data_IF_997930528904
#
_entry.id   IF_997930528904
#
_cell.length_a   1.000
_cell.length_b   1.000
_cell.length_c   1.000
_cell.angle_alpha   90.00
_cell.angle_beta   90.00
_cell.angle_gamma   90.00
#
_symmetry.space_group_name_H-M   'P 1'
#
loop_
_entity.id
_entity.type
_entity.pdbx_description
1 polymer ?
#
# COMPACT_ATOMS: atom_id res chain seq x y z
N UNK A 1 6.05 16.36 20.22
CA UNK A 1 7.11 15.51 20.26
C UNK A 1 7.51 15.27 19.28
N UNK A 2 8.87 14.87 19.33
CA UNK A 2 10.26 14.49 18.09
C UNK A 2 10.04 12.85 18.06
N UNK A 3 10.38 12.24 17.61
CA UNK A 3 10.90 10.89 17.69
C UNK A 3 12.43 10.80 18.08
N UNK A 4 12.67 10.30 18.63
CA UNK A 4 13.85 10.53 19.50
C UNK A 4 14.71 8.68 19.61
N UNK A 5 15.77 8.40 19.12
CA UNK A 5 16.61 7.22 18.84
C UNK A 5 17.81 7.71 20.24
N UNK A 6 18.03 6.81 20.72
CA UNK A 6 19.21 6.41 21.89
C UNK A 6 20.25 5.53 21.56
N UNK A 7 21.72 6.06 21.93
CA UNK A 7 22.32 4.59 21.63
C UNK A 7 23.27 4.53 22.53
N UNK A 8 23.27 3.23 23.14
CA UNK A 8 24.05 2.66 24.32
C UNK A 8 25.04 1.71 24.22
N UNK A 9 25.67 1.02 25.23
CA UNK A 9 26.47 0.27 25.22
C UNK A 9 26.69 -0.65 26.64
N UNK A 10 26.47 0.36 27.70
CA UNK A 10 26.41 0.29 29.14
C UNK A 10 25.28 -0.26 29.80
N UNK A 11 25.63 -0.71 31.34
CA UNK A 11 24.41 -0.75 31.97
C UNK A 11 23.58 0.31 32.08
N UNK A 12 24.38 1.24 32.41
CA UNK A 12 23.88 2.54 32.90
C UNK A 12 22.86 3.24 31.80
N UNK A 13 23.26 2.56 30.62
CA UNK A 13 22.01 3.53 29.91
C UNK A 13 21.01 2.69 29.34
N UNK A 14 20.73 1.67 30.31
CA UNK A 14 19.53 0.62 29.91
C UNK A 14 18.27 1.40 30.36
N UNK A 15 17.97 2.54 31.16
CA UNK A 15 16.73 3.74 31.24
C UNK A 15 16.65 4.23 30.45
N UNK A 16 17.75 4.64 29.69
CA UNK A 16 17.89 5.35 29.14
C UNK A 16 17.02 5.18 27.51
N UNK A 17 17.89 3.78 27.32
CA UNK A 17 17.27 3.00 25.91
C UNK A 17 15.55 3.04 25.75
N UNK A 18 15.55 2.51 27.35
CA UNK A 18 13.97 2.09 27.73
C UNK A 18 13.37 3.06 27.32
N UNK A 19 13.54 4.27 27.83
CA UNK A 19 12.88 5.20 27.68
C UNK A 19 12.90 6.29 26.07
N UNK A 20 14.08 5.81 25.64
CA UNK A 20 13.86 6.49 24.23
C UNK A 20 12.53 5.54 23.08
N UNK A 21 12.41 6.38 22.03
CA UNK A 21 11.21 5.66 20.87
C UNK A 21 12.07 4.45 20.42
N UNK A 22 13.27 4.68 19.80
CA UNK A 22 14.48 3.35 19.42
C UNK A 22 15.38 4.05 20.25
N UNK A 23 15.91 2.64 21.13
CA UNK A 23 17.05 2.15 21.78
C UNK A 23 18.19 1.43 20.56
N UNK A 24 18.66 1.80 20.38
CA UNK A 24 20.02 1.11 19.43
C UNK A 24 21.11 0.53 20.78
N UNK A 25 21.54 -0.81 20.87
CA UNK A 25 22.79 -1.37 21.50
C UNK A 25 23.33 -1.88 20.48
N UNK A 26 24.91 -1.90 20.96
CA UNK A 26 26.27 -2.26 20.43
C UNK A 26 26.20 -3.93 20.45
N UNK A 27 26.28 -4.93 19.46
CA UNK A 27 25.90 -6.59 19.69
C UNK A 27 27.22 -6.81 19.64
N UNK A 28 28.59 -6.18 19.72
CA UNK A 28 30.11 -6.80 20.44
C UNK A 28 30.38 -6.30 21.82
N UNK A 29 30.38 -4.86 21.73
CA UNK A 29 30.44 -4.41 23.21
C UNK A 29 29.45 -4.39 23.70
N UNK A 30 28.10 -4.41 23.79
CA UNK A 30 27.20 -3.62 24.21
C UNK A 30 27.11 -5.08 25.02
N UNK A 31 26.89 -4.44 26.53
CA UNK A 31 26.23 -5.14 28.05
C UNK A 31 24.88 -6.23 27.34
N UNK A 32 24.40 -6.70 28.41
CA UNK A 32 23.31 -7.68 28.30
C UNK A 32 22.40 -6.95 28.65
N UNK A 33 22.36 -6.28 29.49
CA UNK A 33 21.65 -5.55 30.30
C UNK A 33 21.03 -4.19 28.80
N UNK A 34 22.44 -3.63 28.24
CA UNK A 34 21.85 -2.82 27.32
C UNK A 34 21.21 -3.22 26.25
N UNK A 35 21.62 -4.50 25.84
CA UNK A 35 20.78 -5.15 24.75
C UNK A 35 19.30 -5.14 25.25
N UNK A 36 18.88 -6.16 26.09
CA UNK A 36 17.43 -6.55 26.70
C UNK A 36 16.97 -5.07 26.91
N UNK A 37 17.32 -3.73 27.42
CA UNK A 37 16.52 -2.55 27.25
C UNK A 37 16.60 -2.02 25.51
N UNK A 38 17.26 -2.60 24.64
CA UNK A 38 17.20 -2.19 23.33
C UNK A 38 16.17 -2.42 22.29
N UNK A 39 15.82 -2.11 21.20
CA UNK A 39 14.58 -2.01 20.15
C UNK A 39 15.55 -3.12 19.33
N UNK A 40 16.73 -2.33 18.78
CA UNK A 40 17.64 -2.98 18.03
C UNK A 40 19.08 -2.97 18.29
N UNK A 41 19.31 -4.19 18.27
CA UNK A 41 20.84 -4.76 18.30
C UNK A 41 21.90 -5.01 16.92
N UNK A 42 22.56 -4.02 17.27
CA UNK A 42 23.76 -3.60 15.82
C UNK A 42 24.51 -4.96 16.16
N UNK A 43 24.77 -5.79 14.79
CA UNK A 43 25.18 -6.80 14.69
C UNK A 43 27.24 -6.69 14.71
N UNK A 44 27.25 -5.31 14.19
CA UNK A 44 28.82 -4.68 14.21
C UNK A 44 28.77 -3.33 15.00
N UNK A 45 29.80 -3.04 15.80
CA UNK A 45 30.38 -2.20 16.74
C UNK A 45 30.68 -1.04 15.32
N UNK A 46 29.74 -0.78 14.47
CA UNK A 46 30.46 -0.08 13.26
C UNK A 46 28.77 1.65 13.29
N UNK A 47 29.21 2.86 13.89
CA UNK A 47 28.47 3.88 13.61
C UNK A 47 27.44 4.00 12.09
N UNK A 48 27.86 3.78 11.38
CA UNK A 48 27.40 3.52 9.96
C UNK A 48 26.43 2.48 10.00
N UNK A 49 26.14 1.40 10.83
CA UNK A 49 25.17 0.62 11.43
C UNK A 49 23.67 1.45 11.07
N UNK A 50 23.44 2.37 12.25
CA UNK A 50 23.17 3.14 12.76
C UNK A 50 22.20 4.03 11.53
N UNK A 51 23.08 4.67 11.00
CA UNK A 51 22.59 5.30 9.75
C UNK A 51 21.78 4.41 8.52
N UNK A 52 22.50 3.15 7.96
CA UNK A 52 21.72 2.67 7.52
C UNK A 52 20.41 1.95 8.01
N UNK A 53 20.65 1.36 9.61
CA UNK A 53 19.51 1.00 10.03
C UNK A 53 18.41 2.35 9.92
N UNK A 54 18.41 3.29 10.45
CA UNK A 54 17.14 4.63 9.86
C UNK A 54 17.08 4.67 8.25
N UNK A 55 17.85 4.52 7.29
CA UNK A 55 17.98 4.37 6.06
C UNK A 55 16.86 3.93 5.52
N UNK A 56 17.15 2.47 6.22
CA UNK A 56 15.71 1.30 5.83
C UNK A 56 14.63 1.41 6.74
N UNK A 57 14.72 1.74 7.64
CA UNK A 57 13.90 2.31 8.95
C UNK A 57 12.64 3.60 7.72
N UNK A 58 13.29 4.34 7.10
CA UNK A 58 12.42 5.24 6.41
C UNK A 58 12.10 4.81 5.29
N UNK A 59 12.42 3.98 4.59
CA UNK A 59 12.44 2.96 3.11
C UNK A 59 11.11 2.14 3.71
N UNK A 60 10.91 1.70 4.43
CA UNK A 60 10.08 0.51 5.13
C UNK A 60 9.17 1.76 5.14
N UNK A 61 9.08 2.63 6.30
CA UNK A 61 7.70 3.88 6.59
C UNK A 61 6.96 4.36 5.09
N UNK A 62 8.09 4.61 4.46
CA UNK A 62 7.55 4.96 2.82
C UNK A 62 6.67 3.76 2.32
N UNK A 63 7.14 2.92 2.30
CA UNK A 63 6.50 1.53 0.99
C UNK A 63 5.13 1.24 2.02
N UNK A 64 5.03 1.01 3.82
CA UNK A 64 3.89 1.04 4.24
C UNK A 64 2.80 2.20 3.92
N UNK A 65 3.23 3.64 3.73
CA UNK A 65 2.55 4.46 2.87
C UNK A 65 2.31 4.21 1.74
N UNK A 66 2.85 3.79 0.93
CA UNK A 66 2.30 3.23 -0.60
C UNK A 66 1.56 2.05 -0.45
N UNK A 67 1.81 1.43 0.00
CA UNK A 67 0.63 0.05 0.70
C UNK A 67 -0.33 0.55 0.32
N UNK A 68 -0.56 1.43 1.93
CA UNK A 68 -2.19 1.66 2.58
C UNK A 68 -3.01 2.80 1.32
N UNK A 69 -2.21 3.51 0.52
CA UNK A 69 -2.50 4.57 -0.54
C UNK A 69 -3.75 3.62 -2.00
N UNK A 70 -2.13 2.76 -1.70
CA UNK A 70 -2.60 1.61 -2.92
C UNK A 70 -4.13 0.56 -2.60
N UNK A 71 -4.16 0.21 -1.50
CA UNK A 71 -5.18 -0.64 -0.87
C UNK A 71 -6.00 0.11 -0.75
N UNK A 72 -6.33 1.23 -0.36
CA UNK A 72 -6.94 2.13 -0.18
C UNK A 72 -8.06 2.34 -1.50
N UNK A 73 -7.20 2.77 -2.49
CA UNK A 73 -7.49 2.84 -3.80
C UNK A 73 -8.47 2.02 -4.50
N UNK A 74 -7.70 0.53 -3.98
CA UNK A 74 -8.10 -0.96 -4.48
C UNK A 74 -9.50 -0.71 -4.09
N UNK A 75 -9.66 -0.64 -2.49
CA UNK A 75 -10.93 -1.15 -2.04
C UNK A 75 -12.16 -0.21 -2.30
N UNK A 76 -11.36 0.95 -2.55
CA UNK A 76 -12.75 2.08 -2.88
C UNK A 76 -13.50 2.04 -4.19
N UNK A 77 -12.45 2.04 -5.40
CA UNK A 77 -12.86 1.59 -6.29
C UNK A 77 -13.65 0.32 -6.76
N UNK A 78 -13.48 -0.43 -6.05
CA UNK A 78 -14.25 -1.81 -6.59
C UNK A 78 -15.38 -1.80 -5.73
N UNK A 79 -15.69 -1.17 -4.30
CA UNK A 79 -16.46 -0.81 -3.55
C UNK A 79 -17.92 -0.41 -4.27
N UNK A 80 -17.37 1.29 -4.66
CA UNK A 80 -17.98 1.48 -5.90
C UNK A 80 -18.50 1.32 -7.12
N UNK A 81 -17.62 0.73 -7.70
CA UNK A 81 -18.20 -0.24 -8.85
C UNK A 81 -19.17 -1.46 -8.41
N UNK A 82 -18.94 -2.19 -8.15
CA UNK A 82 -20.31 -2.84 -7.31
C UNK A 82 -21.49 -2.67 -7.01
N UNK A 83 -21.70 -1.28 -6.06
CA UNK A 83 -22.50 -0.88 -5.57
C UNK A 83 -23.07 -0.13 -7.14
N UNK A 84 -22.67 0.43 -7.33
CA UNK A 84 -23.15 1.66 -8.46
C UNK A 84 -23.80 0.59 -9.77
N UNK A 85 -22.99 -0.66 -10.27
CA UNK A 85 -23.15 -1.80 -11.47
C UNK A 85 -24.36 -2.80 -10.54
N UNK A 86 -24.78 -2.73 -9.36
CA UNK A 86 -25.54 -3.23 -8.74
C UNK A 86 -26.91 -2.95 -8.47
N UNK A 87 -26.59 -1.97 -8.29
CA UNK A 87 -27.94 -0.60 -8.68
C UNK A 87 -28.79 -0.15 -10.13
N UNK A 88 -27.96 -0.05 -11.09
CA UNK A 88 -27.83 0.22 -12.45
C UNK A 88 -28.45 -0.75 -12.81
N UNK A 89 -28.00 -2.14 -12.60
CA UNK A 89 -28.08 -3.32 -13.50
C UNK A 89 -30.25 -3.70 -12.98
N UNK A 90 -30.70 -3.92 -13.79
CA UNK A 90 -31.78 -4.64 -13.25
C UNK A 90 -31.73 -6.01 -12.83
N UNK A 91 -31.15 -6.49 -13.55
CA UNK A 91 -30.66 -8.31 -12.39
C UNK A 91 -29.80 -8.22 -11.11
N UNK A 92 -29.94 -7.31 -10.52
CA UNK A 92 -29.19 -7.22 -9.77
C UNK A 92 -27.79 -8.40 -9.28
N UNK A 93 -27.21 -8.15 -10.23
CA UNK A 93 -25.98 -8.93 -10.88
C UNK A 93 -24.23 -8.04 -10.62
N UNK A 94 -23.47 -8.06 -9.80
CA UNK A 94 -22.53 -7.07 -10.33
C UNK A 94 -21.59 -7.62 -11.10
N UNK A 95 -21.03 -6.72 -11.86
CA UNK A 95 -19.87 -6.90 -12.51
C UNK A 95 -18.68 -7.47 -11.90
N UNK A 96 -18.51 -7.49 -10.71
CA UNK A 96 -17.17 -8.06 -10.22
C UNK A 96 -17.99 -9.42 -9.46
N UNK A 97 -17.81 -10.90 -9.62
CA UNK A 97 -18.19 -11.72 -8.68
C UNK A 97 -17.22 -11.64 -7.16
N UNK A 98 -17.68 -12.34 -6.44
CA UNK A 98 -17.33 -12.22 -4.71
C UNK A 98 -15.44 -13.37 -5.24
N UNK A 99 -15.55 -14.44 -5.99
CA UNK A 99 -14.02 -15.01 -6.30
C UNK A 99 -13.00 -13.71 -6.92
N UNK A 100 -14.12 -13.28 -8.09
CA UNK A 100 -12.52 -11.96 -8.47
C UNK A 100 -12.04 -10.94 -7.28
N UNK A 101 -13.46 -10.74 -6.49
CA UNK A 101 -12.76 -9.81 -5.61
C UNK A 101 -11.93 -10.49 -4.48
N UNK A 102 -11.97 -11.61 -4.19
CA UNK A 102 -11.08 -12.43 -3.06
C UNK A 102 -9.95 -12.52 -4.00
N UNK A 103 -9.40 -12.71 -5.23
CA UNK A 103 -8.45 -12.86 -5.64
C UNK A 103 -7.75 -11.49 -6.00
N UNK A 104 -8.30 -10.51 -6.11
CA UNK A 104 -7.39 -9.52 -6.14
C UNK A 104 -7.11 -9.29 -4.95
N UNK A 105 -7.98 -8.93 -3.90
CA UNK A 105 -7.75 -8.81 -2.29
C UNK A 105 -6.14 -9.77 -2.05
N UNK A 106 -6.67 -11.17 -2.22
CA UNK A 106 -5.59 -12.07 -1.84
C UNK A 106 -4.04 -12.23 -2.80
N UNK A 107 -4.02 -11.88 -3.80
CA UNK A 107 -3.03 -12.51 -5.03
C UNK A 107 -2.53 -10.85 -5.11
N UNK A 108 -3.42 -9.79 -5.27
CA UNK A 108 -2.50 -8.63 -5.95
C UNK A 108 -2.01 -7.90 -4.87
N UNK A 109 -2.72 -8.08 -3.61
CA UNK A 109 -2.22 -7.41 -2.91
C UNK A 109 -1.13 -7.95 -2.31
N UNK A 110 -0.98 -9.27 -1.88
CA UNK A 110 0.16 -9.97 -1.36
C UNK A 110 1.28 -9.89 -2.38
N UNK A 111 1.37 -9.67 -3.68
CA UNK A 111 2.35 -9.54 -5.33
C UNK A 111 2.64 -7.90 -4.81
N UNK A 112 1.67 -7.04 -4.70
CA UNK A 112 2.15 -5.72 -4.11
C UNK A 112 2.65 -5.19 -3.12
N UNK A 113 2.20 -5.82 -2.03
CA UNK A 113 3.11 -5.62 -0.80
C UNK A 113 4.50 -6.50 -1.15
N UNK A 114 5.13 -7.42 -1.59
CA UNK A 114 6.04 -8.11 -1.83
C UNK A 114 6.94 -7.11 -2.69
N UNK A 115 6.68 -6.70 -3.97
CA UNK A 115 6.97 -5.41 -4.52
C UNK A 115 7.68 -4.41 -3.81
N UNK A 116 6.98 -3.55 -2.80
CA UNK A 116 6.76 -2.17 -1.58
C UNK A 116 8.25 -2.48 -0.88
N UNK A 117 8.13 -4.35 -0.59
CA UNK A 117 8.93 -4.83 1.07
C UNK A 117 10.31 -4.97 -0.03
N UNK A 118 10.75 -5.18 -1.07
CA UNK A 118 11.90 -5.78 -1.92
C UNK A 118 12.50 -4.13 -2.44
N UNK A 119 11.80 -3.35 -2.60
CA UNK A 119 12.23 -2.08 -3.16
C UNK A 119 13.46 -1.19 -2.38
N UNK A 120 14.23 -1.10 -3.14
CA UNK A 120 15.45 -0.02 -2.46
C UNK A 120 15.37 1.14 -1.62
N UNK A 121 16.04 1.52 -0.64
CA UNK A 121 15.91 2.78 -0.21
C UNK A 121 16.26 4.10 -1.30
N UNK A 122 15.71 5.15 -1.36
CA UNK A 122 16.26 5.72 -2.84
C UNK A 122 17.18 6.56 -1.71
N UNK A 123 18.51 6.90 -2.99
CA UNK A 123 19.40 7.51 -2.63
C UNK A 123 19.28 8.96 -1.58
N UNK A 124 18.14 10.10 -1.79
CA UNK A 124 18.37 11.03 -1.19
C UNK A 124 16.92 10.56 0.06
N UNK A 125 16.84 9.42 0.77
CA UNK A 125 16.20 9.40 1.72
C UNK A 125 15.84 10.02 3.19
N UNK A 126 17.51 10.16 2.75
CA UNK A 126 18.43 10.56 4.22
C UNK A 126 18.11 12.40 4.14
N UNK A 127 17.92 13.24 2.66
CA UNK A 127 17.93 14.01 3.22
C UNK A 127 16.93 14.93 3.34
N UNK A 128 15.32 14.33 3.77
CA UNK A 128 14.07 14.81 4.34
C UNK A 128 14.34 14.58 5.83
N UNK A 129 13.33 16.03 6.03
CA UNK A 129 13.53 15.97 7.14
C UNK A 129 12.91 15.23 7.80
N UNK A 130 13.19 15.17 9.52
CA UNK A 130 12.04 13.83 10.35
C UNK A 130 10.82 14.46 10.52
N UNK A 131 9.87 13.54 10.65
CA UNK A 131 8.58 13.61 10.85
C UNK A 131 8.50 13.51 12.32
N UNK A 132 7.63 14.43 12.53
CA UNK A 132 7.10 14.12 13.94
C UNK A 132 6.31 13.11 14.41
N UNK A 133 5.86 12.65 15.67
CA UNK A 133 5.25 11.65 16.34
C UNK A 133 3.87 11.63 15.46
N UNK A 134 2.90 12.85 15.49
CA UNK A 134 1.96 13.12 15.41
C UNK A 134 1.30 13.48 13.88
N UNK A 135 2.35 13.33 13.17
CA UNK A 135 2.36 13.04 11.63
C UNK A 135 0.97 12.42 11.09
N UNK A 136 0.39 12.41 10.27
CA UNK A 136 -0.59 11.46 9.88
C UNK A 136 -0.42 10.78 8.69
N UNK A 137 0.07 9.65 8.94
CA UNK A 137 0.21 8.87 7.66
C UNK A 137 -0.49 9.08 6.36
N UNK A 138 -1.72 8.95 6.57
CA UNK A 138 -2.52 9.41 5.04
C UNK A 138 -2.53 11.45 5.16
N UNK A 139 -1.30 11.85 4.11
CA UNK A 139 -1.75 13.03 4.44
C UNK A 139 -2.86 14.03 3.60
N UNK A 140 -3.11 15.20 3.23
CA UNK A 140 -4.13 15.62 2.66
C UNK A 140 -3.63 15.28 0.88
N UNK A 141 -2.65 15.54 0.75
CA UNK A 141 -2.25 15.00 -0.27
C UNK A 141 -2.13 13.63 -1.06
N UNK A 142 -2.49 12.88 -0.31
CA UNK A 142 -2.45 11.82 -0.37
C UNK A 142 -3.84 11.20 -0.70
N UNK A 143 -5.07 11.97 0.49
CA UNK A 143 -6.23 12.23 -0.18
C UNK A 143 -6.48 12.48 -1.28
N UNK A 144 -6.08 13.55 -1.84
CA UNK A 144 -6.01 13.86 -3.25
C UNK A 144 -5.46 12.89 -4.68
N UNK A 145 -4.74 12.42 -4.07
CA UNK A 145 -4.45 10.95 -5.10
C UNK A 145 -5.32 9.72 -5.44
N UNK A 146 -5.56 9.80 -4.00
CA UNK A 146 -7.04 8.62 -3.99
C UNK A 146 -7.91 8.90 -4.40
N UNK A 147 -8.73 9.94 -4.09
CA UNK A 147 -10.08 10.32 -4.73
C UNK A 147 -9.69 10.64 -6.10
N UNK A 148 -8.74 11.18 -6.91
CA UNK A 148 -8.17 11.81 -8.05
C UNK A 148 -7.96 9.91 -8.96
N UNK A 149 -7.49 9.08 -8.45
CA UNK A 149 -7.37 7.53 -9.30
C UNK A 149 -8.59 7.01 -9.21
N UNK A 150 -9.50 6.95 -7.68
CA UNK A 150 -10.54 6.17 -8.43
C UNK A 150 -11.62 6.96 -8.82
N UNK A 151 -11.70 8.27 -8.95
CA UNK A 151 -12.43 8.89 -10.49
C UNK A 151 -12.19 8.57 -11.52
N UNK A 152 -10.74 8.15 -12.20
CA UNK A 152 -10.14 8.10 -13.32
C UNK A 152 -10.84 6.31 -13.73
N UNK A 153 -10.48 5.43 -12.64
CA UNK A 153 -10.51 4.61 -12.99
C UNK A 153 -12.42 3.52 -12.93
N UNK A 154 -12.77 4.34 -12.22
CA UNK A 154 -14.39 4.28 -12.05
C UNK A 154 -14.78 5.13 -13.46
N UNK A 155 -14.07 6.51 -14.04
CA UNK A 155 -14.65 6.45 -15.07
C UNK A 155 -14.41 5.63 -16.58
N UNK A 156 -13.01 4.89 -16.99
CA UNK A 156 -13.02 3.75 -17.60
C UNK A 156 -13.72 2.57 -17.40
N UNK A 157 -13.87 2.02 -16.35
CA UNK A 157 -14.61 0.95 -15.81
C UNK A 157 -16.38 0.89 -16.19
N UNK A 158 -16.81 2.71 -16.02
CA UNK A 158 -17.83 2.71 -16.48
C UNK A 158 -18.16 2.92 -17.49
N UNK A 159 -17.32 3.26 -18.73
CA UNK A 159 -17.31 4.23 -20.30
C UNK A 159 -17.62 2.56 -20.65
N UNK A 160 -16.92 1.42 -19.84
CA UNK A 160 -16.38 0.08 -20.60
C UNK A 160 -17.70 -0.76 -20.56
N UNK A 161 -18.48 -0.65 -19.03
CA UNK A 161 -19.51 -1.21 -18.90
C UNK A 161 -20.76 -0.58 -19.59
N UNK A 162 -21.26 0.71 -19.75
CA UNK A 162 -22.28 1.03 -20.90
C UNK A 162 -21.78 0.97 -21.91
N UNK A 163 -20.61 1.23 -22.30
CA UNK A 163 -20.40 1.25 -23.88
C UNK A 163 -19.64 0.62 -24.22
N UNK A 164 -19.29 -0.55 -23.93
CA UNK A 164 -18.21 -1.89 -24.28
C UNK A 164 -18.91 -2.59 -25.20
N UNK A 165 -19.84 -3.37 -24.78
CA UNK A 165 -21.01 -3.82 -26.02
C UNK A 165 -20.64 -3.21 -27.31
N UNK A 166 -21.46 -2.12 -27.20
CA UNK A 166 -21.62 -1.61 -28.14
C UNK A 166 -20.81 -1.25 -29.54
N UNK A 167 -19.08 -1.02 -28.74
CA UNK A 167 -18.17 -0.56 -29.67
C UNK A 167 -17.47 -2.26 -29.83
N UNK A 168 -17.79 -3.06 -29.17
CA UNK A 168 -16.63 -4.62 -29.83
C UNK A 168 -17.41 -5.64 -29.86
N UNK A 169 -19.18 -5.43 -29.81
CA UNK A 169 -20.22 -5.94 -30.87
C UNK A 169 -21.25 -5.54 -31.66
N UNK A 170 -21.23 -4.22 -31.38
CA UNK A 170 -22.26 -3.30 -32.38
C UNK A 170 -23.43 -3.86 -31.84
N UNK A 171 -23.90 -3.82 -30.70
CA UNK A 171 -25.12 -4.60 -30.16
C UNK A 171 -25.19 -4.05 -28.55
N UNK A 172 -26.29 -3.54 -28.36
CA UNK A 172 -26.89 -2.67 -26.73
C UNK A 172 -26.32 -4.29 -26.00
N UNK A 173 -25.77 -4.09 -24.73
CA UNK A 173 -25.33 -4.83 -23.65
C UNK A 173 -26.88 -5.53 -23.43
N UNK A 174 -28.16 -5.51 -23.15
CA UNK A 174 -29.25 -6.43 -23.04
C UNK A 174 -29.66 -7.37 -24.24
N UNK A 175 -28.97 -6.76 -25.65
CA UNK A 175 -29.06 -8.13 -26.86
C UNK A 175 -27.94 -8.97 -27.00
N UNK A 176 -27.45 -9.12 -25.79
CA UNK A 176 -25.88 -9.78 -25.79
C UNK A 176 -26.24 -11.09 -25.85
N UNK A 177 -26.06 -12.30 -26.52
CA UNK A 177 -25.66 -13.29 -25.76
C UNK A 177 -25.31 -14.00 -24.94
N UNK A 178 -25.16 -14.58 -23.74
CA UNK A 178 -24.55 -15.15 -22.51
C UNK A 178 -23.47 -15.06 -22.49
N UNK A 179 -22.49 -15.82 -23.46
CA UNK A 179 -21.08 -16.01 -24.15
C UNK A 179 -20.91 -14.45 -24.05
N UNK A 180 -21.02 -13.26 -24.66
CA UNK A 180 -20.39 -12.16 -25.06
C UNK A 180 -20.66 -11.54 -24.23
N UNK A 181 -21.72 -11.32 -23.54
CA UNK A 181 -22.10 -11.31 -21.91
C UNK A 181 -20.79 -11.54 -20.65
N UNK A 182 -20.80 -12.46 -21.14
CA UNK A 182 -19.37 -12.69 -20.33
C UNK A 182 -17.87 -12.36 -20.83
N UNK A 183 -17.72 -12.08 -22.43
CA UNK A 183 -16.61 -11.43 -22.62
C UNK A 183 -16.51 -10.30 -21.79
N UNK A 184 -17.21 -9.39 -22.08
CA UNK A 184 -17.42 -7.66 -21.77
C UNK A 184 -17.30 -7.96 -19.94
N UNK A 185 -17.80 -8.50 -19.61
CA UNK A 185 -17.23 -8.63 -17.91
C UNK A 185 -16.12 -9.43 -17.57
N UNK A 186 -15.47 -10.06 -18.22
CA UNK A 186 -14.08 -10.52 -17.63
C UNK A 186 -12.84 -9.24 -18.27
N UNK A 187 -13.29 -8.77 -19.68
CA UNK A 187 -12.59 -7.56 -20.01
C UNK A 187 -12.83 -6.37 -19.11
N UNK A 188 -13.78 -6.17 -18.39
CA UNK A 188 -14.09 -5.16 -17.34
C UNK A 188 -13.14 -5.42 -16.22
N UNK A 189 -13.31 -6.60 -15.86
CA UNK A 189 -12.53 -6.81 -14.47
C UNK A 189 -10.50 -6.75 -15.09
N UNK A 190 -10.31 -7.71 -16.46
CA UNK A 190 -8.99 -7.68 -16.57
C UNK A 190 -8.51 -5.68 -16.77
N UNK A 191 -9.34 -4.90 -17.45
CA UNK A 191 -8.66 -3.50 -17.06
C UNK A 191 -8.62 -3.02 -15.92
N UNK A 192 -9.71 -3.46 -14.83
CA UNK A 192 -9.70 -3.02 -13.77
C UNK A 192 -8.48 -3.69 -13.12
N UNK A 193 -8.06 -4.72 -13.19
CA UNK A 193 -6.60 -5.28 -12.62
C UNK A 193 -5.55 -4.72 -13.28
N UNK A 194 -5.31 -4.09 -14.37
CA UNK A 194 -4.40 -3.14 -15.07
C UNK A 194 -4.36 -1.98 -14.61
N UNK A 195 -5.66 -1.39 -14.26
CA UNK A 195 -5.54 0.00 -13.63
C UNK A 195 -4.97 -0.24 -12.29
N UNK A 196 -4.90 -1.15 -11.63
CA UNK A 196 -4.40 -1.48 -10.34
C UNK A 196 -2.65 -1.62 -10.50
N UNK A 197 -2.48 -1.95 -11.37
CA UNK A 197 -1.15 -2.57 -11.65
C UNK A 197 0.01 -1.28 -11.67
N UNK A 198 -1.19 -0.41 -12.81
CA UNK A 198 -0.49 1.38 -13.02
C UNK A 198 -0.53 2.10 -12.00
N UNK A 199 -1.06 1.98 -10.56
CA UNK A 199 -1.47 2.70 -9.72
C UNK A 199 -0.62 2.42 -8.78
N UNK A 200 0.30 1.61 -8.63
CA UNK A 200 1.10 0.67 -7.68
C UNK A 200 2.36 1.97 -7.87
#
# INVERSE_FOLDING_TARGET
GEVVAVTGDGTNDAPALKLADVGFSMGITGTEVAREASDIILMTDDFSAIVNAIKWGRCVAASIKKFIQFQLIVNVTAVLLTFVTSVISSDVKSVLTAVQLLWVNLIMDTLAALALATDKPDPNIMDRKPKGRSTPLITPSTWKMIIGQAILQLSVTFTLYSHGAQYFFGKPKEDLPGHEHQQINAMIFNTFVWLQWFTL
#
